data_IF_228914848911
#
_entry.id   IF_228914848911
#
_cell.length_a   1.000
_cell.length_b   1.000
_cell.length_c   1.000
_cell.angle_alpha   90.00
_cell.angle_beta   90.00
_cell.angle_gamma   90.00
#
_symmetry.space_group_name_H-M   'P 1'
#
loop_
_entity.id
_entity.type
_entity.pdbx_description
1 polymer ?
#
# COMPACT_ATOMS: atom_id res chain seq x y z
N UNK A 1 11.14 -17.26 -16.21
CA UNK A 1 10.17 -15.68 -16.27
C UNK A 1 9.83 -15.61 -14.83
N UNK A 2 10.76 -14.51 -14.50
CA UNK A 2 10.51 -14.10 -12.88
C UNK A 2 9.66 -13.01 -12.99
N UNK A 3 8.76 -12.05 -12.24
CA UNK A 3 8.00 -13.79 -11.21
C UNK A 3 7.27 -12.23 -10.29
N UNK A 4 5.81 -13.00 -9.83
CA UNK A 4 4.92 -12.30 -9.09
C UNK A 4 5.72 -11.54 -7.98
N UNK A 5 5.15 -10.17 -8.26
CA UNK A 5 6.02 -8.79 -7.18
C UNK A 5 5.54 -9.54 -5.82
N UNK A 6 6.77 -9.71 -5.04
CA UNK A 6 6.89 -10.22 -3.58
C UNK A 6 5.91 -9.56 -2.88
N UNK A 7 4.63 -9.93 -1.98
CA UNK A 7 4.07 -9.20 -1.33
C UNK A 7 4.60 -8.48 0.16
N UNK A 8 4.29 -6.89 0.50
CA UNK A 8 4.91 -6.90 1.71
C UNK A 8 4.33 -7.74 2.75
N UNK A 9 5.28 -8.14 3.59
CA UNK A 9 5.30 -9.02 4.74
C UNK A 9 5.06 -8.39 6.10
N UNK A 10 5.86 -7.30 6.48
CA UNK A 10 5.73 -6.93 7.36
C UNK A 10 6.11 -5.20 7.94
N UNK A 11 5.88 -4.60 8.54
CA UNK A 11 6.07 -3.26 8.64
C UNK A 11 7.18 -2.78 8.36
N UNK A 12 8.65 -3.75 8.96
CA UNK A 12 10.25 -2.83 8.05
C UNK A 12 9.48 -2.98 6.54
N UNK A 13 8.61 -3.86 5.49
CA UNK A 13 9.37 -3.76 4.53
C UNK A 13 8.41 -2.22 4.01
N UNK A 14 7.23 -2.19 4.63
CA UNK A 14 6.36 -0.41 4.46
C UNK A 14 7.20 0.41 4.74
N UNK A 15 7.93 0.65 5.35
CA UNK A 15 9.18 1.68 6.11
C UNK A 15 10.20 1.76 5.56
N UNK A 16 10.96 0.52 4.78
CA UNK A 16 11.71 0.74 4.00
C UNK A 16 11.53 0.91 2.49
N UNK A 17 10.33 0.99 1.93
CA UNK A 17 9.90 1.73 0.62
C UNK A 17 8.47 2.74 0.87
N UNK A 18 9.08 3.56 1.88
CA UNK A 18 8.38 4.83 2.11
C UNK A 18 9.12 5.86 0.96
N UNK A 19 8.25 6.67 0.11
CA UNK A 19 8.68 7.07 -1.35
C UNK A 19 8.27 6.53 -2.37
N UNK A 20 7.76 5.05 -2.63
CA UNK A 20 7.57 4.15 -3.51
C UNK A 20 6.28 3.93 -3.53
N UNK A 21 5.88 4.42 -4.97
CA UNK A 21 4.77 3.63 -5.50
C UNK A 21 4.07 2.27 -4.93
N UNK A 22 3.25 1.84 -4.36
CA UNK A 22 2.30 0.93 -4.22
C UNK A 22 0.93 0.26 -4.88
N UNK A 23 0.97 -0.63 -4.89
CA UNK A 23 -0.73 -1.25 -5.18
C UNK A 23 -1.04 -1.87 -3.41
N UNK A 24 -1.96 -1.84 -2.99
CA UNK A 24 -2.64 -2.26 -1.76
C UNK A 24 -4.30 -2.64 -1.98
N UNK A 25 -4.54 -3.85 -1.79
CA UNK A 25 -5.67 -4.40 -2.24
C UNK A 25 -6.61 -4.37 -0.67
N UNK A 26 -7.76 -4.20 -0.46
CA UNK A 26 -8.57 -3.74 0.93
C UNK A 26 -9.07 -5.48 0.60
N UNK A 27 -9.74 -5.57 2.25
CA UNK A 27 -10.61 -6.18 2.61
C UNK A 27 -12.03 -5.95 2.42
N UNK A 28 -12.47 -4.46 2.40
CA UNK A 28 -13.86 -3.57 2.35
C UNK A 28 -13.18 -2.67 1.80
N UNK A 29 -14.29 -2.34 0.56
CA UNK A 29 -14.10 -0.72 -0.28
C UNK A 29 -14.01 0.03 0.51
N UNK A 30 -13.44 1.24 0.14
CA UNK A 30 -13.31 2.73 0.01
C UNK A 30 -13.28 3.34 -0.85
N UNK A 31 -14.65 4.05 -1.02
CA UNK A 31 -14.71 4.89 -1.93
C UNK A 31 -15.63 4.32 -3.31
N UNK A 32 -15.45 2.99 -3.05
CA UNK A 32 -16.66 2.38 -4.00
C UNK A 32 -15.28 1.12 -4.88
N UNK A 33 -13.79 1.56 -4.34
CA UNK A 33 -12.92 0.87 -4.59
C UNK A 33 -12.52 -0.45 -3.36
N UNK A 34 -11.49 -1.42 -3.73
CA UNK A 34 -11.32 -2.56 -2.86
C UNK A 34 -9.53 -2.48 -3.26
N UNK A 35 -9.00 -1.63 -4.20
CA UNK A 35 -7.90 -1.54 -4.95
C UNK A 35 -7.19 0.20 -4.79
N UNK A 36 -6.48 0.01 -4.39
CA UNK A 36 -5.45 2.10 -4.13
C UNK A 36 -4.38 1.74 -4.35
N UNK A 37 -3.75 2.38 -5.33
CA UNK A 37 -2.50 3.06 -5.64
C UNK A 37 -2.06 4.11 -5.17
N UNK A 38 -0.79 4.35 -5.00
CA UNK A 38 -0.13 5.17 -4.60
C UNK A 38 1.43 5.41 -3.56
N UNK A 39 1.45 6.43 -3.36
CA UNK A 39 2.96 6.26 -2.59
C UNK A 39 3.01 6.58 -1.89
N UNK A 40 3.57 5.61 -0.86
CA UNK A 40 3.98 5.57 0.95
C UNK A 40 4.37 6.62 1.60
N UNK A 41 3.55 7.62 2.26
CA UNK A 41 4.10 8.76 3.19
C UNK A 41 4.79 8.26 4.52
N UNK A 42 3.73 7.41 5.14
CA UNK A 42 4.68 6.79 5.93
C UNK A 42 3.90 5.20 6.64
N UNK A 43 4.62 4.48 7.28
CA UNK A 43 3.89 3.57 7.88
C UNK A 43 4.39 3.30 9.46
N UNK A 44 3.23 3.22 10.29
CA UNK A 44 3.73 2.74 11.75
C UNK A 44 2.97 1.66 12.45
N UNK A 45 2.95 1.70 13.66
CA UNK A 45 1.69 0.78 14.31
C UNK A 45 0.75 1.34 14.02
N UNK A 46 -0.40 2.90 13.79
CA UNK A 46 -1.49 3.09 13.47
C UNK A 46 -1.72 2.46 12.20
N UNK A 47 -1.10 2.18 11.16
CA UNK A 47 -1.26 2.04 9.73
C UNK A 47 -0.38 2.29 8.71
N UNK A 48 -0.81 2.45 7.57
CA UNK A 48 -0.44 3.38 5.94
C UNK A 48 -0.48 4.46 5.89
N UNK A 49 0.02 5.05 5.53
CA UNK A 49 -0.57 6.19 4.67
C UNK A 49 0.06 6.21 3.74
N UNK A 50 -1.24 6.49 2.54
CA UNK A 50 -0.82 6.59 1.17
C UNK A 50 -1.26 8.15 1.13
N UNK A 51 -0.12 8.52 -0.54
CA UNK A 51 -0.68 9.33 -1.43
C UNK A 51 -0.70 9.29 -2.57
N UNK A 52 -2.54 9.53 -2.76
CA UNK A 52 -3.12 8.92 -4.04
C UNK A 52 -3.19 10.35 -4.84
N UNK A 53 -2.65 10.70 -5.51
CA UNK A 53 -2.44 11.76 -6.32
C UNK A 53 -2.22 12.88 -5.26
N UNK A 54 -3.17 13.51 -5.20
CA UNK A 54 -3.11 14.85 -4.35
C UNK A 54 -3.62 14.90 -2.49
N UNK A 55 -4.48 13.50 -2.64
CA UNK A 55 -5.03 13.21 -1.52
C UNK A 55 -4.15 12.46 -0.79
N UNK A 56 -4.60 12.42 0.99
CA UNK A 56 -3.55 11.41 1.67
C UNK A 56 -4.71 10.25 2.47
N UNK A 57 -4.57 9.20 1.95
CA UNK A 57 -4.98 8.00 2.49
C UNK A 57 -4.93 7.15 3.75
N UNK A 58 -5.64 7.18 4.62
CA UNK A 58 -4.75 6.78 5.93
C UNK A 58 -5.50 4.80 5.92
N UNK A 59 -4.72 4.16 6.52
CA UNK A 59 -5.09 2.78 5.70
C UNK A 59 -4.64 2.09 7.64
N UNK A 60 -5.27 1.77 7.80
CA UNK A 60 -5.24 0.69 9.26
C UNK A 60 -5.31 -0.59 8.42
N UNK A 61 -3.76 -1.73 9.23
CA UNK A 61 -3.44 -2.92 8.92
C UNK A 61 -4.71 -3.75 8.75
N UNK A 62 -5.47 -3.70 9.72
CA UNK A 62 -7.13 -4.45 10.16
C UNK A 62 -8.11 -3.63 8.59
N UNK A 63 -7.25 -3.35 7.95
CA UNK A 63 -8.39 -2.79 6.04
C UNK A 63 -7.52 -3.12 4.93
N UNK A 64 -5.95 -3.52 5.47
CA UNK A 64 -5.58 -4.38 4.41
C UNK A 64 -5.05 -5.54 4.15
N UNK A 65 -5.72 -6.08 2.92
CA UNK A 65 -6.03 -7.09 2.62
C UNK A 65 -4.17 -7.32 2.34
N UNK A 66 -3.54 -6.94 1.58
CA UNK A 66 -1.90 -7.36 0.07
C UNK A 66 -1.74 -5.81 0.00
N UNK A 67 -0.52 -5.81 0.47
CA UNK A 67 0.37 -4.82 -0.35
C UNK A 67 1.15 -5.47 -1.30
N UNK A 68 1.72 -4.66 -2.36
CA UNK A 68 2.82 -5.19 -3.23
C UNK A 68 3.69 -4.05 -3.82
N UNK A 69 4.81 -3.67 -4.86
CA UNK A 69 4.79 -2.54 -5.18
C UNK A 69 4.24 -2.92 -6.61
N UNK A 70 4.28 -1.77 -7.33
CA UNK A 70 4.24 -1.83 -8.41
C UNK A 70 4.93 -1.83 -9.41
N UNK A 71 4.61 -2.54 -10.46
CA UNK A 71 5.97 -2.48 -11.67
C UNK A 71 5.27 -1.66 -12.62
N UNK A 72 5.21 -0.29 -12.66
CA UNK A 72 5.13 0.46 -13.95
C UNK A 72 6.08 0.80 -14.96
N UNK A 73 6.25 -0.17 -16.00
CA UNK A 73 7.60 0.00 -16.48
C UNK A 73 7.15 1.50 -17.61
#
# INVERSE_FOLDING_TARGET
>A
SPGATRPFASLSDYVRHIGEEIEVSLFAPIDGSKHVEGIIESAGEDGLVLKVGEKTLELEWSKISKAQRTLRF
#
